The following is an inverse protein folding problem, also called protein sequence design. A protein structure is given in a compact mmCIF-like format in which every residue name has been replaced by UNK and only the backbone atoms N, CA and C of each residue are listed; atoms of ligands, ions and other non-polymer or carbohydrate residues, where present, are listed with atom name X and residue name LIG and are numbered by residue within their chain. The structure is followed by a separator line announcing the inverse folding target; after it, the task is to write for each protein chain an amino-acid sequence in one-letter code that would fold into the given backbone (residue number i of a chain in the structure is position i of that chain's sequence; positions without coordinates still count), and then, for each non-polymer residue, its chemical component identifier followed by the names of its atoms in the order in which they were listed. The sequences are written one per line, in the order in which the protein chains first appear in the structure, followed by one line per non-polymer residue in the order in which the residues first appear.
data_IF_945963901796
#
_entry.id   IF_945963901796
#
_cell.length_a   1.000
_cell.length_b   1.000
_cell.length_c   1.000
_cell.angle_alpha   90.00
_cell.angle_beta   90.00
_cell.angle_gamma   90.00
#
_symmetry.space_group_name_H-M   'P 1'
#
loop_
_entity.id
_entity.type
_entity.pdbx_description
1 polymer ?
#
# COMPACT_ATOMS: atom_id res chain seq x y z
N UNK A 1 -17.45 9.03 12.89
CA UNK A 1 -16.62 7.60 12.71
C UNK A 1 -17.09 7.15 11.24
N UNK A 2 -18.27 7.51 10.21
CA UNK A 2 -17.80 7.58 9.04
C UNK A 2 -17.37 8.36 8.11
N UNK A 3 -16.64 9.41 8.18
CA UNK A 3 -15.78 9.92 7.60
C UNK A 3 -14.71 9.53 8.17
N UNK A 4 -14.13 8.96 8.99
CA UNK A 4 -12.87 8.06 8.97
C UNK A 4 -12.52 7.04 8.24
N UNK A 5 -13.05 6.08 8.14
CA UNK A 5 -13.94 5.42 7.27
C UNK A 5 -13.96 5.29 5.81
N UNK A 6 -14.72 6.28 5.25
CA UNK A 6 -14.41 6.65 4.18
C UNK A 6 -13.16 7.03 3.95
N UNK A 7 -12.32 8.01 4.60
CA UNK A 7 -10.74 8.38 4.44
C UNK A 7 -10.21 6.93 4.05
N UNK A 8 -10.50 6.03 4.57
CA UNK A 8 -9.34 4.95 4.55
C UNK A 8 -9.55 4.21 3.49
N UNK A 9 -11.20 4.21 2.88
CA UNK A 9 -11.76 3.58 1.77
C UNK A 9 -10.57 3.97 0.39
N UNK A 10 -11.19 5.57 0.13
CA UNK A 10 -10.84 6.45 -0.67
C UNK A 10 -9.06 5.77 -0.74
N UNK A 11 -8.26 6.20 0.49
CA UNK A 11 -6.78 6.10 0.91
C UNK A 11 -6.71 4.77 0.01
N UNK A 12 -7.31 3.80 0.52
CA UNK A 12 -6.66 2.39 -0.15
C UNK A 12 -6.67 2.09 -1.75
N UNK A 13 -8.00 2.87 -2.22
CA UNK A 13 -8.66 2.64 -3.35
C UNK A 13 -7.67 3.25 -4.30
N UNK A 14 -7.04 4.52 -4.02
CA UNK A 14 -5.72 5.45 -4.56
C UNK A 14 -4.43 4.77 -4.24
N UNK A 15 -4.07 4.51 -3.75
CA UNK A 15 -3.18 3.59 -3.38
C UNK A 15 -2.90 2.08 -4.25
N UNK A 16 -4.15 1.35 -4.67
CA UNK A 16 -3.95 0.14 -5.16
C UNK A 16 -4.05 0.81 -6.49
N UNK A 17 -5.19 1.79 -6.87
CA UNK A 17 -4.97 2.54 -8.28
C UNK A 17 -3.48 2.39 -8.40
N UNK A 18 -3.05 3.33 -7.84
CA UNK A 18 -1.30 3.73 -8.22
C UNK A 18 -0.38 2.19 -7.94
N UNK A 19 -0.54 1.89 -7.23
CA UNK A 19 0.10 0.25 -7.44
C UNK A 19 -0.10 -0.79 -8.36
N UNK A 20 -1.28 -0.72 -9.29
CA UNK A 20 -1.52 -1.14 -10.42
C UNK A 20 -0.98 -0.42 -11.69
N UNK A 21 -0.91 0.86 -11.10
CA UNK A 21 -0.42 1.86 -12.23
C UNK A 21 1.00 1.62 -12.25
N UNK A 22 1.94 1.36 -11.60
CA UNK A 22 3.43 1.04 -11.56
C UNK A 22 3.96 -0.17 -11.84
N UNK A 23 3.05 -1.18 -11.67
CA UNK A 23 3.03 -2.27 -12.35
C UNK A 23 3.17 -2.13 -14.07
N UNK A 24 2.34 -1.83 -14.04
CA UNK A 24 1.46 -1.81 -15.86
C UNK A 24 2.65 -1.29 -16.27
N UNK A 25 3.29 0.20 -15.44
CA UNK A 25 4.64 0.60 -16.25
C UNK A 25 5.54 -0.09 -16.10
N UNK A 26 5.75 -0.79 -14.84
CA UNK A 26 7.11 -1.25 -14.86
C UNK A 26 6.81 -2.68 -15.60
N UNK A 27 6.06 -3.32 -16.51
CA UNK A 27 6.12 -4.20 -16.86
C UNK A 27 6.49 -3.66 -18.38
N UNK A 28 5.89 -2.53 -18.56
CA UNK A 28 6.08 -1.97 -20.23
C UNK A 28 7.31 -1.52 -20.38
N UNK A 29 7.93 -1.19 -19.04
CA UNK A 29 9.50 -0.69 -19.44
C UNK A 29 10.18 -1.84 -19.10
N UNK A 30 10.31 -2.90 -19.05
CA UNK A 30 10.92 -4.06 -18.61
C UNK A 30 10.80 -5.41 -20.11
N UNK A 31 9.95 -4.52 -21.09
CA UNK A 31 9.46 -5.42 -22.49
C UNK A 31 9.06 -6.81 -21.55
N UNK A 32 8.55 -6.65 -20.38
CA UNK A 32 7.45 -7.82 -19.94
C UNK A 32 6.00 -8.02 -20.45
N UNK A 33 5.55 -8.87 -21.36
CA UNK A 33 4.44 -8.96 -21.86
C UNK A 33 3.26 -8.21 -20.97
N UNK A 34 2.35 -7.72 -21.12
CA UNK A 34 1.42 -7.41 -20.43
C UNK A 34 0.53 -8.12 -20.30
N UNK A 35 0.40 -9.25 -19.96
CA UNK A 35 -0.25 -10.13 -19.75
C UNK A 35 -0.75 -10.67 -18.22
N UNK A 36 -1.48 -11.51 -17.94
CA UNK A 36 -1.73 -11.56 -16.12
C UNK A 36 -0.25 -12.27 -15.72
N UNK A 37 0.77 -11.44 -15.09
CA UNK A 37 1.91 -12.02 -14.72
C UNK A 37 3.11 -11.98 -15.66
N UNK A 38 4.62 -11.16 -15.64
CA UNK A 38 5.62 -11.77 -15.96
C UNK A 38 6.08 -13.30 -16.43
N UNK A 39 5.69 -14.05 -16.70
CA UNK A 39 5.80 -15.24 -16.97
C UNK A 39 6.46 -15.98 -17.52
N UNK A 40 7.89 -16.10 -17.14
CA UNK A 40 8.73 -16.67 -17.95
C UNK A 40 8.87 -18.61 -17.55
N UNK A 41 8.42 -18.58 -18.95
CA UNK A 41 8.28 -20.16 -18.63
C UNK A 41 9.63 -21.05 -18.57
N UNK A 42 10.04 -21.15 -17.87
CA UNK A 42 11.02 -22.27 -17.19
C UNK A 42 10.47 -23.27 -17.47
N UNK A 43 11.53 -24.08 -18.55
CA UNK A 43 11.58 -25.83 -18.91
C UNK A 43 10.85 -26.50 -18.06
N UNK A 44 10.80 -26.43 -16.98
CA UNK A 44 9.53 -27.06 -15.91
C UNK A 44 8.62 -26.82 -15.76
N UNK A 45 7.80 -25.77 -16.08
CA UNK A 45 6.50 -25.45 -15.97
C UNK A 45 5.80 -25.05 -14.79
N UNK A 46 7.09 -24.06 -14.05
CA UNK A 46 6.68 -23.83 -12.68
C UNK A 46 6.71 -22.10 -13.07
N UNK A 47 5.86 -21.24 -13.18
CA UNK A 47 6.09 -19.89 -13.43
C UNK A 47 6.70 -18.76 -12.62
N UNK A 48 7.68 -18.78 -12.64
CA UNK A 48 8.78 -18.00 -11.86
C UNK A 48 8.49 -16.76 -12.31
N UNK A 49 8.66 -15.89 -11.47
CA UNK A 49 8.94 -14.31 -11.43
C UNK A 49 10.05 -13.59 -11.63
N UNK A 50 10.10 -13.37 -12.84
CA UNK A 50 11.45 -12.70 -12.98
C UNK A 50 11.97 -10.99 -11.84
N UNK A 51 13.26 -11.79 -11.75
CA UNK A 51 13.98 -10.87 -10.45
C UNK A 51 13.64 -9.17 -10.57
N UNK A 52 13.60 -8.93 -12.35
CA UNK A 52 12.98 -7.26 -12.45
C UNK A 52 11.98 -7.45 -12.32
N UNK A 53 10.87 -7.83 -12.11
CA UNK A 53 9.31 -7.41 -11.95
C UNK A 53 9.29 -7.33 -10.69
N UNK A 54 10.02 -8.51 -9.57
CA UNK A 54 10.41 -8.74 -8.12
C UNK A 54 10.64 -7.09 -8.05
N UNK A 55 11.54 -6.39 -8.12
CA UNK A 55 11.86 -4.79 -7.66
C UNK A 55 10.88 -4.17 -7.95
N UNK A 56 9.81 -4.30 -8.78
CA UNK A 56 8.69 -3.24 -9.55
C UNK A 56 7.71 -3.41 -8.39
N UNK A 57 7.27 -4.64 -8.09
CA UNK A 57 6.45 -5.24 -6.88
C UNK A 57 6.94 -4.39 -5.50
N UNK A 58 8.07 -4.58 -5.46
CA UNK A 58 8.58 -4.18 -3.91
C UNK A 58 8.37 -2.10 -4.03
N UNK A 59 8.69 -2.22 -5.33
CA UNK A 59 8.30 -0.38 -5.33
C UNK A 59 7.10 0.17 -5.43
N UNK A 60 6.47 -0.53 -6.41
CA UNK A 60 5.04 -0.54 -6.76
C UNK A 60 4.09 -0.33 -4.71
N UNK A 61 4.52 -1.55 -3.98
CA UNK A 61 4.16 -1.76 -2.55
C UNK A 61 4.40 -0.36 -2.47
N UNK A 62 5.61 -0.05 -1.86
CA UNK A 62 6.23 1.25 -1.01
C UNK A 62 5.54 2.07 -1.46
N UNK A 63 5.39 2.59 -2.65
CA UNK A 63 5.12 3.92 -3.14
C UNK A 63 2.99 4.10 -2.95
N UNK A 64 2.68 3.10 -3.00
CA UNK A 64 1.22 2.87 -2.76
C UNK A 64 0.35 2.87 -1.56
N UNK A 65 1.40 2.47 -0.55
CA UNK A 65 1.46 2.18 1.17
C UNK A 65 2.04 3.47 1.16
N UNK A 66 2.77 4.10 0.94
CA UNK A 66 3.11 5.70 1.28
C UNK A 66 2.11 6.64 0.68
N UNK A 67 1.27 6.68 -0.48
CA UNK A 67 0.28 7.67 -0.66
C UNK A 67 -0.77 7.31 0.04
N UNK A 68 -1.26 5.82 -0.02
CA UNK A 68 -2.71 5.45 0.81
C UNK A 68 -2.47 5.85 2.48
N UNK A 69 -1.26 5.84 2.75
CA UNK A 69 -0.88 6.21 3.94
C UNK A 69 -0.95 7.78 4.43
N UNK A 70 -0.34 8.47 3.34
CA UNK A 70 -0.62 10.37 3.25
C UNK A 70 -1.95 10.36 3.03
N UNK A 71 -2.83 10.23 2.04
CA UNK A 71 -4.32 10.14 1.37
C UNK A 71 -5.16 10.18 3.05
N UNK A 72 -5.05 9.24 3.81
CA UNK A 72 -5.95 8.77 4.80
C UNK A 72 -5.33 9.65 6.14
N UNK A 73 -4.17 10.10 5.61
CA UNK A 73 -4.00 11.43 7.22
C UNK A 73 -4.31 12.69 6.25
N UNK A 74 -4.59 12.93 5.27
CA UNK A 74 -5.06 14.20 4.74
C UNK A 74 -6.70 14.28 4.85
N UNK A 75 -7.07 13.43 4.36
CA UNK A 75 -8.76 13.11 4.86
C UNK A 75 -8.90 12.93 6.55
N UNK A 76 -8.20 12.24 7.43
CA UNK A 76 -9.22 11.77 8.34
C UNK A 76 -8.27 12.39 9.29
N UNK A 77 -7.55 13.70 9.35
CA UNK A 77 -7.31 14.64 10.17
C UNK A 77 -5.86 14.21 10.82
N UNK A 78 -5.17 13.52 10.51
CA UNK A 78 -3.55 13.10 11.13
C UNK A 78 -3.14 12.38 12.04
N UNK A 79 -4.50 11.44 12.14
CA UNK A 79 -4.48 10.25 13.05
C UNK A 79 -3.39 9.11 12.61
N UNK A 80 -2.45 8.65 13.58
CA UNK A 80 -1.66 7.42 12.92
C UNK A 80 -2.14 6.49 12.84
N UNK A 81 -3.68 6.28 12.96
CA UNK A 81 -3.72 4.72 13.43
C UNK A 81 -4.26 4.43 12.30
N UNK A 82 -4.71 5.79 11.10
CA UNK A 82 -5.51 5.69 9.66
C UNK A 82 -4.69 5.12 9.18
N UNK A 83 -3.38 5.47 9.02
CA UNK A 83 -2.28 5.84 8.10
C UNK A 83 -1.63 4.07 8.03
N UNK A 84 -1.32 3.79 9.55
CA UNK A 84 -1.20 2.31 9.50
C UNK A 84 -2.65 1.16 9.14
N UNK A 85 -3.52 1.10 8.97
CA UNK A 85 -5.17 0.80 8.77
C UNK A 85 -4.93 0.68 7.05
N UNK A 86 -4.38 1.90 6.89
CA UNK A 86 -3.88 1.87 5.39
C UNK A 86 -2.85 1.34 4.88
N UNK A 87 -1.89 0.87 5.29
CA UNK A 87 -0.59 0.81 5.09
C UNK A 87 -0.85 -0.86 5.21
N UNK A 88 -1.81 -1.45 6.30
CA UNK A 88 -1.97 -2.97 6.12
C UNK A 88 -2.61 -3.77 5.05
N UNK A 89 -4.07 -2.56 4.83
CA UNK A 89 -4.74 -3.00 3.51
C UNK A 89 -3.93 -3.38 2.30
N UNK A 90 -2.99 -2.32 2.19
CA UNK A 90 -2.09 -2.68 1.09
C UNK A 90 -0.96 -3.71 1.24
N UNK A 91 -0.68 -4.37 2.37
CA UNK A 91 0.27 -5.45 2.75
C UNK A 91 -0.62 -6.44 2.75
N UNK A 92 -1.83 -6.62 2.57
CA UNK A 92 -2.63 -7.95 2.76
C UNK A 92 -3.02 -7.99 1.02
N UNK A 93 -2.90 -6.88 0.75
CA UNK A 93 -3.07 -7.06 -0.90
C UNK A 93 -1.58 -7.48 -1.48
N UNK A 94 -0.82 -7.47 -1.26
CA UNK A 94 0.54 -7.53 -1.63
C UNK A 94 0.98 -9.37 -1.56
N UNK A 95 -0.19 -9.92 -0.22
CA UNK A 95 0.48 -10.82 0.13
C UNK A 95 -0.85 -12.04 -0.59
N UNK A 96 -1.66 -10.97 -0.71
CA UNK A 96 -2.58 -11.81 -1.91
C UNK A 96 -2.31 -11.87 -3.64
N UNK A 97 -1.68 -11.23 -3.88
CA UNK A 97 -0.80 -10.92 -4.63
C UNK A 97 0.25 -11.68 -5.21
N UNK A 98 1.06 -11.81 -3.96
CA UNK A 98 2.33 -12.95 -4.00
C UNK A 98 1.60 -14.41 -4.01
N UNK A 99 0.20 -14.73 -2.97
CA UNK A 99 -0.31 -15.80 -3.26
C UNK A 99 -1.56 -16.79 -4.70
N UNK A 100 -1.06 -15.47 -5.57
CA UNK A 100 -1.28 -16.30 -7.05
C UNK A 100 -0.54 -16.18 -7.90
N UNK A 101 0.74 -15.93 -7.42
CA UNK A 101 2.12 -16.12 -8.17
C UNK A 101 2.75 -16.78 -7.51
N UNK A 102 3.80 -17.95 -8.29
CA UNK A 102 4.77 -18.88 -7.49
C UNK A 102 5.90 -17.75 -7.24
N UNK A 103 5.93 -17.10 -5.90
CA UNK A 103 7.33 -16.28 -6.08
C UNK A 103 7.94 -16.43 -5.17
N UNK A 104 8.94 -15.95 -5.35
CA UNK A 104 10.87 -16.45 -4.38
C UNK A 104 10.33 -15.98 -3.52
N UNK A 105 10.77 -16.97 -1.85
CA UNK A 105 10.47 -17.18 -0.69
C UNK A 105 11.01 -15.84 0.20
N UNK A 106 11.78 -15.15 -0.74
CA UNK A 106 12.85 -13.50 -0.04
C UNK A 106 11.40 -12.10 -1.01
N UNK A 107 10.60 -12.60 -1.41
CA UNK A 107 10.00 -11.65 -1.52
C UNK A 107 8.71 -11.57 -0.83
N UNK A 108 8.39 -12.19 0.58
CA UNK A 108 7.64 -12.22 1.36
C UNK A 108 7.64 -11.32 2.14
N UNK A 109 8.81 -11.05 3.14
CA UNK A 109 9.38 -10.39 4.00
C UNK A 109 9.73 -8.88 3.44
N UNK A 110 10.45 -8.91 2.22
CA UNK A 110 10.52 -7.60 1.20
C UNK A 110 8.88 -6.83 1.26
N UNK A 111 8.11 -7.62 0.52
CA UNK A 111 6.32 -7.15 0.36
C UNK A 111 6.13 -6.51 1.78
N UNK A 112 6.15 -7.09 2.79
CA UNK A 112 5.68 -6.81 4.14
C UNK A 112 6.53 -5.73 4.83
N UNK A 113 8.19 -5.85 4.17
CA UNK A 113 8.19 -4.26 4.60
C UNK A 113 8.33 -3.31 4.23
N UNK A 114 8.35 -3.28 3.06
CA UNK A 114 7.63 -1.96 2.14
C UNK A 114 6.46 -1.53 2.22
N UNK A 115 5.53 -2.17 2.50
CA UNK A 115 4.23 -2.01 2.92
C UNK A 115 4.45 -1.06 4.64
N UNK A 116 5.55 -1.60 5.21
CA UNK A 116 5.31 -0.81 6.53
C UNK A 116 6.12 0.16 6.44
N UNK A 117 7.28 0.12 5.98
CA UNK A 117 8.13 1.75 5.77
C UNK A 117 7.48 2.74 4.95
N UNK A 118 6.95 2.15 3.81
CA UNK A 118 5.90 3.66 2.98
C UNK A 118 4.71 3.77 4.12
N UNK A 119 4.14 3.16 4.84
CA UNK A 119 3.46 3.28 5.98
C UNK A 119 3.90 4.52 7.31
N UNK A 120 5.03 4.06 7.76
CA UNK A 120 5.66 4.77 8.36
C UNK A 120 6.51 6.21 7.77
N UNK A 121 7.01 5.97 6.75
CA UNK A 121 7.26 7.66 6.32
C UNK A 121 6.15 8.71 5.67
N UNK A 122 4.92 7.81 5.39
CA UNK A 122 3.80 8.72 5.31
C UNK A 122 3.20 9.46 6.77
N UNK A 123 2.92 8.46 7.95
CA UNK A 123 2.91 9.16 9.41
C UNK A 123 4.11 10.39 9.21
N UNK A 124 5.41 9.94 9.05
CA UNK A 124 6.22 10.90 9.43
C UNK A 124 6.20 12.23 8.44
N UNK A 125 5.71 12.48 7.28
CA UNK A 125 5.69 13.10 6.75
C UNK A 125 4.62 14.15 6.76
N UNK A 126 3.93 13.51 7.23
CA UNK A 126 2.59 14.25 7.43
C UNK A 126 2.26 14.74 8.57
N UNK A 127 2.99 14.17 9.80
CA UNK A 127 3.11 14.37 11.32
C UNK A 127 1.68 13.85 12.41
N UNK A 128 1.58 12.87 11.51
CA UNK A 128 0.63 11.74 12.22
C UNK A 128 0.56 11.70 13.41
N UNK A 129 -0.07 11.84 14.79
CA UNK A 129 -0.19 11.36 16.01
C UNK A 129 -0.89 10.42 16.08
N UNK A 130 -0.97 9.65 17.41
CA UNK A 130 -1.00 8.77 17.93
C UNK A 130 -2.64 8.53 19.35
N UNK A 131 -2.23 10.28 19.34
CA UNK A 131 -3.24 11.08 20.73
C UNK A 131 -4.62 11.28 19.49
N UNK A 132 -5.32 10.84 20.27
CA UNK A 132 -6.89 10.89 19.80
C UNK A 132 -7.09 12.70 20.17
N UNK A 133 -6.79 13.27 19.29
CA UNK A 133 -7.39 14.76 18.96
C UNK A 133 -9.45 14.70 19.42
N UNK A 134 -9.48 14.71 20.55
CA UNK A 134 -10.58 14.74 21.10
C UNK A 134 -11.05 16.04 20.46
N UNK A 135 -12.11 16.37 19.44
CA UNK A 135 -12.33 17.18 19.24
C UNK A 135 -13.60 17.82 20.46
N UNK A 136 -12.89 19.21 20.89
CA UNK A 136 -13.04 19.77 22.09
C UNK A 136 -14.73 20.04 21.96
N UNK A 137 -15.29 19.32 22.37
CA UNK A 137 -16.50 19.68 22.60
C UNK A 137 -16.97 21.23 22.84
N UNK A 138 -17.36 21.93 21.74
CA UNK A 138 -17.96 23.31 22.76
C UNK A 138 -18.80 22.70 23.91
N UNK A 139 -18.44 22.36 25.09
CA UNK A 139 -19.21 23.23 26.03
C UNK A 139 -19.95 24.72 26.09
N UNK A 140 -21.06 24.71 25.36
CA UNK A 140 -22.05 25.60 25.42
C UNK A 140 -22.09 25.90 26.68
N UNK A 141 -21.62 26.65 27.17
CA UNK A 141 -21.60 27.84 28.66
C UNK A 141 -23.08 27.91 28.45
N UNK A 142 -23.73 26.97 29.57
CA UNK A 142 -25.07 27.77 29.89
C UNK A 142 -24.41 28.17 31.34
N UNK A 143 -24.10 29.59 31.42
CA UNK A 143 -24.08 30.63 32.30
C UNK A 143 -25.10 31.79 32.12
#
# INVERSE_FOLDING_TARGET
MLRSLCAVLIAVILGLTLARFIEGMGSAALGLDPGPGPMTDDRSGKTQLSSGMAGVLLASWWISAFVASCTSLLIGGRWAPLAWLAATCISFNAIISLLAVAAPWWIWPGGVASAAIGGYLGIRAFGGTYAVRRASRKTGVFE
#
